data_IF_231090021391
#
_entry.id   IF_231090021391
#
_cell.length_a   1.000
_cell.length_b   1.000
_cell.length_c   1.000
_cell.angle_alpha   90.00
_cell.angle_beta   90.00
_cell.angle_gamma   90.00
#
_symmetry.space_group_name_H-M   'P 1'
#
loop_
_entity.id
_entity.type
_entity.pdbx_description
1 polymer ?
#
# COMPACT_ATOMS: atom_id res chain seq x y z
N UNK A 1 -21.57 3.03 15.12
CA UNK A 1 -20.40 3.25 15.77
C UNK A 1 -19.43 2.92 14.58
N UNK A 2 -18.53 3.60 14.40
CA UNK A 2 -17.38 2.97 13.04
C UNK A 2 -16.79 1.43 14.02
N UNK A 3 -16.64 0.23 13.83
CA UNK A 3 -16.21 -0.94 14.33
C UNK A 3 -14.81 -0.89 14.79
N UNK A 4 -14.37 -2.07 15.38
CA UNK A 4 -12.77 -2.39 15.57
C UNK A 4 -11.76 -2.81 14.47
N UNK A 5 -10.70 -1.78 14.13
CA UNK A 5 -9.95 -1.84 13.24
C UNK A 5 -8.39 -2.42 13.89
N UNK A 6 -8.29 -3.69 13.38
CA UNK A 6 -7.03 -3.92 13.44
C UNK A 6 -5.76 -3.29 12.52
N UNK A 7 -4.43 -3.01 12.80
CA UNK A 7 -3.55 -2.56 12.01
C UNK A 7 -1.66 -3.44 11.90
N UNK A 8 -1.84 -4.46 11.57
CA UNK A 8 -0.92 -4.85 11.70
C UNK A 8 0.85 -4.60 10.83
N UNK A 9 1.57 -3.46 11.41
CA UNK A 9 2.70 -2.88 11.15
C UNK A 9 2.37 -1.56 10.88
N UNK A 10 3.20 -0.89 12.14
CA UNK A 10 3.14 0.68 12.26
C UNK A 10 4.11 1.11 10.94
N UNK A 11 4.84 1.25 10.19
CA UNK A 11 5.84 1.57 9.03
C UNK A 11 4.14 2.40 8.43
N UNK A 12 4.98 2.93 7.37
CA UNK A 12 4.63 4.21 6.39
C UNK A 12 3.23 3.88 6.23
N UNK A 13 2.93 2.70 5.28
CA UNK A 13 1.96 2.25 5.33
C UNK A 13 0.48 2.41 6.30
N UNK A 14 0.61 0.82 7.10
CA UNK A 14 0.02 1.18 8.76
C UNK A 14 -0.26 2.20 9.24
N UNK A 15 0.55 3.51 9.20
CA UNK A 15 0.30 4.20 10.36
C UNK A 15 -0.51 5.39 9.68
N UNK A 16 -0.49 5.31 8.31
CA UNK A 16 -1.43 6.25 7.30
C UNK A 16 -2.49 5.69 7.52
N UNK A 17 -3.31 3.65 7.60
CA UNK A 17 -4.14 3.46 7.33
C UNK A 17 -4.85 3.30 9.10
N UNK A 18 -3.98 3.41 9.98
CA UNK A 18 -4.51 3.83 11.47
C UNK A 18 -5.00 5.40 11.45
N UNK A 19 -4.03 6.21 10.85
CA UNK A 19 -4.50 7.60 10.80
C UNK A 19 -5.89 7.76 10.06
N UNK A 20 -6.41 7.02 8.79
CA UNK A 20 -7.40 7.70 8.50
C UNK A 20 -8.79 6.65 8.73
N UNK A 21 -8.44 6.09 9.31
CA UNK A 21 -9.23 5.00 10.51
C UNK A 21 -9.69 5.88 11.59
N UNK A 22 -8.87 6.35 12.11
CA UNK A 22 -9.22 6.84 13.73
C UNK A 22 -10.29 7.78 13.57
N UNK A 23 -9.66 8.70 12.56
CA UNK A 23 -10.12 10.09 11.70
C UNK A 23 -11.67 9.78 11.40
N UNK A 24 -12.10 8.30 10.71
CA UNK A 24 -13.15 8.52 10.72
C UNK A 24 -14.01 7.28 11.80
N UNK A 25 -13.59 7.33 13.10
CA UNK A 25 -14.16 7.06 13.95
C UNK A 25 -14.16 5.49 14.60
N UNK A 26 -13.24 5.08 13.82
CA UNK A 26 -12.54 3.27 14.04
C UNK A 26 -12.20 3.21 15.43
N UNK A 27 -12.41 2.68 16.27
CA UNK A 27 -11.33 2.07 17.24
C UNK A 27 -10.08 1.31 16.76
N UNK A 28 -8.89 1.74 16.68
CA UNK A 28 -7.71 1.02 16.40
C UNK A 28 -6.59 0.69 16.77
N UNK A 29 -6.18 -0.93 16.97
CA UNK A 29 -5.17 -0.89 17.69
C UNK A 29 -3.95 -1.27 16.43
N UNK A 30 -3.04 -0.63 16.38
CA UNK A 30 -1.73 -0.71 15.68
C UNK A 30 -0.71 -1.12 16.53
N UNK A 31 -0.75 -2.31 15.57
CA UNK A 31 0.30 -3.67 16.14
C UNK A 31 1.46 -3.83 15.40
N UNK A 32 2.72 -3.75 16.21
CA UNK A 32 4.23 -3.73 15.75
C UNK A 32 5.16 -4.90 16.36
N UNK A 33 6.29 -5.36 16.04
CA UNK A 33 6.84 -5.73 16.69
C UNK A 33 7.91 -5.56 17.99
N UNK A 34 7.94 -4.20 18.02
CA UNK A 34 8.82 -2.97 18.42
C UNK A 34 8.04 -1.98 19.34
N UNK A 35 8.40 -1.57 20.10
CA UNK A 35 7.92 -0.42 20.44
C UNK A 35 8.88 0.68 19.41
N UNK A 36 10.16 0.67 19.38
CA UNK A 36 10.49 1.81 18.23
C UNK A 36 9.76 2.06 17.19
N UNK A 37 9.29 0.88 16.04
CA UNK A 37 8.06 0.85 15.10
C UNK A 37 7.28 1.69 15.73
N UNK A 38 6.45 0.88 16.68
CA UNK A 38 5.05 1.94 17.32
C UNK A 38 5.36 3.43 17.06
N UNK A 39 6.33 3.81 18.35
CA UNK A 39 6.41 5.10 18.72
C UNK A 39 6.84 5.90 17.19
N UNK A 40 7.50 5.06 16.46
CA UNK A 40 7.75 5.85 15.20
C UNK A 40 6.13 6.31 14.29
N UNK A 41 5.62 5.29 14.37
CA UNK A 41 4.41 5.19 13.47
C UNK A 41 3.32 6.16 14.26
N UNK A 42 3.24 6.21 15.65
CA UNK A 42 2.42 7.09 16.15
C UNK A 42 3.02 8.06 15.94
N UNK A 43 4.42 8.58 16.22
CA UNK A 43 4.41 10.14 16.10
C UNK A 43 4.18 10.45 14.72
N UNK A 44 4.56 10.19 13.80
CA UNK A 44 4.34 10.27 12.71
C UNK A 44 2.92 10.36 12.37
N UNK A 45 1.89 9.81 12.63
CA UNK A 45 0.27 9.95 12.43
C UNK A 45 0.04 11.60 13.29
N UNK A 46 0.57 11.50 14.49
CA UNK A 46 0.60 12.96 15.58
C UNK A 46 1.16 14.08 14.43
N UNK A 47 2.24 13.85 13.87
CA UNK A 47 3.25 15.00 13.16
C UNK A 47 2.24 15.10 11.31
N UNK A 48 1.54 13.89 11.44
CA UNK A 48 0.73 14.44 10.08
C UNK A 48 -0.84 15.29 10.67
N UNK A 49 -1.20 15.06 11.39
CA UNK A 49 -2.32 15.65 11.85
C UNK A 49 -1.99 16.93 12.35
N UNK A 50 -1.12 16.89 12.85
CA UNK A 50 -0.08 18.87 13.27
C UNK A 50 -0.11 19.60 12.14
N UNK A 51 0.57 18.87 10.32
CA UNK A 51 -0.04 19.56 9.54
C UNK A 51 -1.14 19.46 9.27
N UNK A 52 -2.13 18.54 9.16
CA UNK A 52 -3.78 19.24 8.98
C UNK A 52 -3.88 20.26 9.49
N UNK A 53 -3.70 20.36 10.37
CA UNK A 53 -4.62 21.53 11.63
C UNK A 53 -3.92 22.33 11.30
N UNK A 54 -2.51 22.96 11.16
CA UNK A 54 -1.50 24.09 10.55
C UNK A 54 -2.54 24.51 9.90
N UNK A 55 -2.72 23.85 8.68
CA UNK A 55 -3.10 24.29 7.29
C UNK A 55 -4.89 24.33 7.07
N UNK A 56 -5.25 24.04 8.29
CA UNK A 56 -6.90 24.18 8.52
C UNK A 56 -7.17 23.34 7.74
N UNK A 57 -7.41 22.16 7.69
CA UNK A 57 -7.86 21.08 6.96
C UNK A 57 -8.44 19.79 8.00
N UNK A 58 -8.12 20.06 9.13
CA UNK A 58 -8.72 19.20 10.69
C UNK A 58 -8.42 20.16 11.60
N UNK A 59 -9.62 20.05 12.46
CA UNK A 59 -9.83 21.09 13.78
C UNK A 59 -9.26 20.15 14.73
N UNK A 60 -8.00 21.14 15.96
CA UNK A 60 -7.13 20.36 16.85
C UNK A 60 -8.08 19.04 17.69
N UNK A 61 -9.29 19.53 17.87
CA UNK A 61 -10.29 18.37 18.56
C UNK A 61 -10.26 17.56 18.35
N UNK A 62 -11.01 17.16 16.57
CA UNK A 62 -10.91 16.12 15.98
C UNK A 62 -9.34 15.82 15.62
N UNK A 63 -8.02 16.43 16.10
CA UNK A 63 -6.91 15.47 16.11
C UNK A 63 -7.09 14.49 16.82
N UNK A 64 -6.82 15.48 18.47
CA UNK A 64 -6.65 14.67 19.56
C UNK A 64 -7.96 13.69 20.02
N UNK A 65 -9.39 13.69 19.59
CA UNK A 65 -10.05 12.83 19.26
C UNK A 65 -9.68 11.58 18.62
N UNK A 66 -9.21 11.72 17.76
CA UNK A 66 -8.83 10.72 16.73
C UNK A 66 -7.39 9.71 17.08
N UNK A 67 -6.65 10.46 17.78
CA UNK A 67 -5.25 9.88 18.19
C UNK A 67 -5.92 9.23 19.48
N UNK A 68 -6.70 9.70 20.18
CA UNK A 68 -7.27 8.58 21.24
C UNK A 68 -8.03 7.34 20.77
N UNK A 69 -7.90 7.65 19.71
CA UNK A 69 -8.64 6.11 19.45
C UNK A 69 -7.90 4.73 18.75
N UNK A 70 -6.10 5.61 19.09
CA UNK A 70 -5.36 4.60 18.82
C UNK A 70 -4.67 4.23 19.72
N UNK A 71 -4.67 2.29 20.06
CA UNK A 71 -4.15 1.76 21.07
C UNK A 71 -2.87 1.53 20.46
N UNK A 72 -1.86 1.29 20.65
CA UNK A 72 -0.42 0.91 20.07
C UNK A 72 0.44 -0.25 21.49
N UNK A 73 0.39 -1.15 20.46
CA UNK A 73 0.72 -2.54 21.44
C UNK A 73 1.78 -3.55 20.58
N UNK A 74 2.69 -4.03 21.20
CA UNK A 74 3.48 -4.92 20.65
C UNK A 74 2.51 -6.46 20.57
N UNK A 75 1.60 -6.90 22.10
CA UNK A 75 0.86 -7.74 21.96
C UNK A 75 -0.15 -8.24 20.76
N UNK A 76 -0.12 -9.28 20.07
CA UNK A 76 -1.24 -9.51 18.74
C UNK A 76 -2.27 -10.18 19.65
N UNK A 77 -2.35 -10.54 21.11
CA UNK A 77 -3.62 -11.10 21.14
C UNK A 77 -4.55 -9.97 21.68
N UNK A 78 -4.05 -8.41 21.10
CA UNK A 78 -5.22 -7.32 21.35
C UNK A 78 -5.64 -6.89 20.43
N UNK A 79 -5.85 -8.27 19.12
CA UNK A 79 -6.26 -7.54 18.01
C UNK A 79 -7.45 -8.79 18.03
N UNK A 80 -7.71 -9.38 19.14
CA UNK A 80 -8.75 -10.36 19.30
C UNK A 80 -10.28 -10.39 18.85
N UNK A 81 -10.86 -9.12 18.98
CA UNK A 81 -12.01 -8.94 18.66
C UNK A 81 -12.42 -7.81 17.76
N UNK A 82 -11.33 -7.68 17.09
CA UNK A 82 -11.39 -7.17 15.63
C UNK A 82 -12.05 -7.26 14.48
N UNK A 83 -13.09 -6.24 13.91
CA UNK A 83 -13.75 -6.66 12.48
C UNK A 83 -13.04 -6.73 11.65
N UNK A 84 -11.81 -5.81 11.12
CA UNK A 84 -11.41 -5.88 10.09
C UNK A 84 -9.87 -5.65 10.73
N UNK A 85 -9.12 -6.60 9.93
CA UNK A 85 -7.58 -6.50 10.24
C UNK A 85 -7.25 -6.09 9.00
N UNK A 86 -6.41 -5.12 9.07
CA UNK A 86 -5.38 -4.95 8.08
C UNK A 86 -3.73 -5.19 8.32
N UNK A 87 -2.90 -5.89 7.38
CA UNK A 87 -2.08 -6.13 7.67
C UNK A 87 -1.43 -5.34 6.17
N UNK A 88 -0.30 -4.48 6.99
CA UNK A 88 0.74 -3.68 6.70
C UNK A 88 2.27 -3.94 7.10
N UNK A 89 2.96 -5.27 6.50
CA UNK A 89 4.04 -5.53 7.06
C UNK A 89 4.86 -5.44 5.78
N UNK A 90 5.93 -6.44 5.94
CA UNK A 90 7.42 -6.40 4.77
C UNK A 90 6.36 -7.02 3.40
N UNK A 91 6.92 -6.90 2.45
CA UNK A 91 6.14 -7.53 1.47
C UNK A 91 6.96 -8.56 0.64
N UNK A 92 6.95 -9.15 2.06
CA UNK A 92 7.54 -11.16 1.54
C UNK A 92 6.41 -12.09 2.12
N UNK A 93 6.00 -13.00 1.37
CA UNK A 93 5.11 -14.06 1.58
C UNK A 93 5.06 -14.77 2.67
N UNK A 94 6.26 -15.57 2.77
CA UNK A 94 6.61 -15.62 4.46
C UNK A 94 6.29 -15.34 5.81
N UNK A 95 6.81 -13.87 5.72
CA UNK A 95 6.30 -12.94 6.49
C UNK A 95 4.64 -12.97 6.80
N UNK A 96 3.72 -12.58 5.95
CA UNK A 96 2.65 -12.27 5.68
C UNK A 96 1.90 -14.19 6.19
N UNK A 97 2.51 -15.02 5.45
CA UNK A 97 1.90 -16.20 6.37
C UNK A 97 2.37 -16.32 7.78
N UNK A 98 3.44 -16.14 8.18
CA UNK A 98 3.21 -16.00 9.54
C UNK A 98 2.43 -15.68 10.55
N UNK A 99 1.92 -13.97 10.24
CA UNK A 99 0.86 -13.20 10.15
C UNK A 99 0.11 -13.63 10.43
N UNK A 100 -0.91 -14.48 8.64
CA UNK A 100 -1.94 -15.03 8.70
C UNK A 100 -2.08 -16.05 9.22
N UNK A 101 -1.31 -16.81 9.77
CA UNK A 101 -1.34 -18.11 10.59
C UNK A 101 -2.04 -17.89 12.06
N UNK A 102 -1.36 -16.47 12.84
CA UNK A 102 -1.77 -16.19 13.77
C UNK A 102 -2.67 -15.89 13.85
N UNK A 103 -2.85 -14.63 12.80
CA UNK A 103 -4.43 -14.08 13.22
C UNK A 103 -5.39 -14.55 13.15
N UNK A 104 -5.68 -15.88 12.11
CA UNK A 104 -6.18 -17.14 11.61
C UNK A 104 -6.67 -17.55 12.94
N UNK A 105 -6.05 -17.82 13.90
CA UNK A 105 -6.23 -18.25 15.25
C UNK A 105 -6.78 -17.43 16.72
N UNK A 106 -6.87 -16.28 16.36
CA UNK A 106 -6.83 -14.64 17.18
C UNK A 106 -8.13 -14.14 17.27
N UNK A 107 -8.69 -13.83 15.91
CA UNK A 107 -9.44 -13.08 15.27
C UNK A 107 -10.70 -13.45 15.71
N UNK A 108 -11.91 -12.99 15.58
CA UNK A 108 -13.21 -13.81 15.36
C UNK A 108 -13.57 -14.27 14.68
N UNK A 109 -14.46 -15.22 14.61
CA UNK A 109 -15.13 -15.80 12.58
C UNK A 109 -15.42 -14.76 11.88
N UNK A 110 -15.94 -13.81 11.85
CA UNK A 110 -16.50 -13.02 11.02
C UNK A 110 -15.93 -11.92 10.42
N UNK A 111 -14.62 -11.45 11.21
CA UNK A 111 -13.39 -10.57 11.13
C UNK A 111 -12.89 -11.20 9.32
N UNK A 112 -12.85 -10.33 8.54
CA UNK A 112 -11.74 -10.24 7.63
C UNK A 112 -10.32 -10.27 7.90
N UNK A 113 -9.67 -10.64 6.81
CA UNK A 113 -8.08 -10.28 7.01
C UNK A 113 -7.71 -9.77 5.57
N UNK A 114 -7.17 -8.67 5.87
CA UNK A 114 -7.00 -7.72 4.69
C UNK A 114 -5.68 -7.80 4.37
N UNK A 115 -4.90 -7.94 3.22
CA UNK A 115 -3.72 -7.40 2.89
C UNK A 115 -3.30 -6.34 2.42
N UNK A 116 -2.64 -5.09 2.60
CA UNK A 116 -2.40 -3.95 1.68
C UNK A 116 -1.22 -4.13 0.89
N UNK A 117 -0.67 -5.75 0.50
CA UNK A 117 -0.18 -6.11 -0.39
C UNK A 117 0.02 -4.83 -1.67
N UNK A 118 0.98 -4.86 -2.91
CA UNK A 118 0.89 -4.04 -3.80
C UNK A 118 0.89 -5.26 -5.06
N UNK A 119 1.76 -5.96 -5.13
CA UNK A 119 2.32 -7.47 -5.53
C UNK A 119 1.90 -8.48 -5.30
N UNK A 120 1.97 -8.88 -4.34
CA UNK A 120 1.80 -10.65 -3.56
C UNK A 120 0.12 -10.83 -3.99
N UNK A 121 0.04 -12.16 -4.87
CA UNK A 121 -1.62 -12.67 -5.32
C UNK A 121 -2.46 -12.85 -3.53
N UNK A 122 -3.29 -12.43 -3.66
CA UNK A 122 -4.08 -12.66 -2.18
C UNK A 122 -3.98 -13.99 -2.24
N UNK A 123 -4.75 -14.68 -3.04
CA UNK A 123 -4.40 -16.48 -3.17
C UNK A 123 -4.00 -17.02 -2.02
N UNK A 124 -2.43 -16.67 -3.05
CA UNK A 124 -1.37 -16.89 -2.04
C UNK A 124 -0.87 -16.80 -0.65
N UNK A 125 -1.33 -15.69 0.11
CA UNK A 125 -1.47 -15.24 0.78
C UNK A 125 -2.65 -15.88 2.31
N UNK A 126 -3.64 -16.32 1.26
CA UNK A 126 -4.66 -16.84 1.99
C UNK A 126 -4.63 -18.17 2.19
N UNK A 127 -3.86 -19.42 1.12
CA UNK A 127 -2.99 -20.32 1.51
C UNK A 127 -2.68 -20.60 2.81
N UNK A 128 -2.45 -19.41 3.75
CA UNK A 128 -1.91 -19.72 4.94
C UNK A 128 -2.88 -19.71 6.05
N UNK A 129 -4.36 -19.71 5.51
CA UNK A 129 -5.03 -19.74 6.64
C UNK A 129 -6.02 -20.87 6.07
N UNK A 130 -7.26 -21.41 7.86
CA UNK A 130 -7.75 -22.18 7.55
C UNK A 130 -9.06 -21.52 6.96
N UNK A 131 -9.75 -19.89 6.45
CA UNK A 131 -10.60 -19.24 6.47
C UNK A 131 -10.16 -18.27 5.43
N UNK A 132 -9.40 -19.04 4.37
CA UNK A 132 -9.61 -18.23 2.90
C UNK A 132 -10.85 -17.27 2.26
N UNK A 133 -11.80 -17.70 2.44
CA UNK A 133 -12.93 -17.06 2.11
C UNK A 133 -12.85 -15.48 2.89
N UNK A 134 -12.68 -15.12 4.09
CA UNK A 134 -12.30 -14.12 4.60
C UNK A 134 -11.41 -13.26 4.32
N UNK A 135 -10.22 -13.74 3.79
CA UNK A 135 -9.03 -13.12 3.43
C UNK A 135 -9.56 -12.21 1.93
N UNK A 136 -8.43 -10.88 1.98
CA UNK A 136 -9.24 -9.60 0.73
C UNK A 136 -7.81 -8.91 0.45
N UNK A 137 -7.70 -8.36 -0.42
CA UNK A 137 -6.78 -7.42 -0.65
C UNK A 137 -7.43 -5.66 -0.14
N UNK A 138 -6.59 -5.33 0.06
CA UNK A 138 -6.87 -3.78 0.23
C UNK A 138 -6.07 -3.02 0.41
N UNK A 139 -5.89 -2.93 -0.95
CA UNK A 139 -4.33 -1.83 -1.36
C UNK A 139 -5.00 -0.58 -0.94
N UNK A 140 -4.30 0.03 -0.10
CA UNK A 140 -4.13 1.92 -0.20
C UNK A 140 -2.85 2.07 -1.01
N UNK A 141 -3.09 3.25 -1.18
CA UNK A 141 -2.33 4.13 -1.69
C UNK A 141 -1.21 5.34 -1.09
N UNK A 142 0.05 5.40 -1.16
CA UNK A 142 1.13 6.42 -0.50
C UNK A 142 0.78 7.45 -0.73
N UNK A 143 0.87 9.06 0.03
CA UNK A 143 0.45 9.01 1.02
C UNK A 143 -0.75 8.77 1.73
N UNK A 144 -1.40 7.71 2.65
CA UNK A 144 -2.87 7.37 2.73
C UNK A 144 -3.83 8.30 3.02
N UNK A 145 -3.48 9.23 3.59
CA UNK A 145 -4.26 10.38 3.99
C UNK A 145 -4.51 11.29 2.31
N UNK A 146 -3.92 10.99 1.82
CA UNK A 146 -3.98 12.01 0.49
C UNK A 146 -4.23 11.34 -0.27
N UNK A 147 -4.01 9.94 -0.87
CA UNK A 147 -4.76 9.52 -1.72
C UNK A 147 -6.44 8.54 -1.41
N UNK A 148 -6.73 8.98 -2.57
CA UNK A 148 -8.18 8.60 -2.52
C UNK A 148 -8.54 7.16 -3.08
N UNK A 149 -8.03 6.42 -3.50
CA UNK A 149 -8.06 5.29 -4.21
C UNK A 149 -7.58 3.99 -3.13
N UNK A 150 -8.20 2.75 -3.24
CA UNK A 150 -8.47 1.77 -2.33
C UNK A 150 -8.48 0.61 -3.26
N UNK A 151 -7.54 -0.07 -4.18
CA UNK A 151 -8.34 -1.85 -4.71
C UNK A 151 -8.41 -2.76 -4.05
N UNK A 152 -9.58 -3.05 -4.12
CA UNK A 152 -10.23 -4.04 -3.15
C UNK A 152 -9.81 -5.24 -4.67
N UNK A 153 -9.48 -6.50 -3.58
CA UNK A 153 -8.49 -7.68 -4.29
C UNK A 153 -8.94 -8.89 -4.46
N UNK A 154 -9.44 -9.29 -4.59
CA UNK A 154 -9.99 -10.83 -4.92
C UNK A 154 -9.36 -12.09 -5.18
N UNK A 155 -9.14 -13.17 -3.90
CA UNK A 155 -8.33 -13.58 -4.10
C UNK A 155 -9.54 -15.28 -4.76
N UNK A 156 -8.49 -16.34 -4.97
CA UNK A 156 -9.43 -17.23 -5.64
C UNK A 156 -10.85 -17.46 -4.96
N UNK A 157 -10.51 -17.70 -3.30
CA UNK A 157 -11.91 -18.10 -2.48
C UNK A 157 -12.38 -16.82 -1.67
N UNK A 158 -11.91 -15.58 -1.93
CA UNK A 158 -12.50 -14.68 -1.48
C UNK A 158 -13.92 -14.42 -1.68
N UNK A 159 -15.00 -14.75 -0.49
CA UNK A 159 -16.46 -14.17 -0.59
C UNK A 159 -16.84 -12.76 -0.96
N UNK A 160 -17.61 -13.16 -1.51
CA UNK A 160 -18.41 -11.80 -1.83
C UNK A 160 -18.65 -10.88 -0.73
N UNK A 161 -18.87 -11.32 0.76
CA UNK A 161 -19.03 -10.97 2.03
C UNK A 161 -18.08 -10.76 2.48
N UNK A 162 -17.06 -11.07 2.25
CA UNK A 162 -15.98 -10.29 2.60
C UNK A 162 -15.09 -9.05 1.70
N UNK A 163 -15.68 -9.06 0.16
CA UNK A 163 -15.35 -7.98 -0.24
C UNK A 163 -16.12 -6.82 0.18
N UNK A 164 -17.48 -7.45 0.44
CA UNK A 164 -18.17 -6.12 1.03
C UNK A 164 -18.03 -5.29 2.17
N UNK A 165 -17.47 -5.95 2.73
CA UNK A 165 -16.81 -6.12 4.57
C UNK A 165 -16.12 -5.22 4.30
N UNK A 166 -14.82 -5.22 3.51
CA UNK A 166 -13.53 -4.58 2.67
C UNK A 166 -13.92 -3.27 2.19
N UNK A 167 -15.09 -3.52 1.35
CA UNK A 167 -15.81 -2.13 0.94
C UNK A 167 -15.98 -1.27 1.73
N UNK A 168 -17.36 -1.40 2.77
CA UNK A 168 -17.27 -0.78 3.60
C UNK A 168 -16.87 -0.16 4.37
N UNK A 169 -15.69 -0.76 4.72
CA UNK A 169 -14.15 0.02 5.76
C UNK A 169 -13.63 0.52 4.81
N UNK A 170 -13.40 0.47 3.76
CA UNK A 170 -12.55 1.87 2.82
C UNK A 170 -13.41 2.84 2.26
N UNK A 171 -14.80 2.65 2.27
CA UNK A 171 -15.68 3.68 1.76
C UNK A 171 -15.94 4.66 3.15
N UNK A 172 -15.62 3.99 4.38
CA UNK A 172 -16.11 4.30 5.38
C UNK A 172 -14.74 5.42 5.97
N UNK A 173 -13.94 5.20 5.34
CA UNK A 173 -12.57 5.87 5.75
C UNK A 173 -11.63 6.96 4.39
N UNK A 174 -12.99 7.16 3.75
CA UNK A 174 -12.83 8.25 2.48
C UNK A 174 -12.74 7.44 1.30
N UNK A 175 -11.97 6.66 1.04
CA UNK A 175 -12.21 5.70 -0.12
C UNK A 175 -12.49 5.84 -1.45
N UNK A 176 -12.50 5.91 -2.09
CA UNK A 176 -13.08 5.06 -3.74
C UNK A 176 -12.50 3.64 -3.52
N UNK A 177 -13.42 3.17 -4.14
CA UNK A 177 -13.17 2.03 -4.30
C UNK A 177 -13.08 1.00 -5.63
N UNK A 178 -12.11 0.35 -6.67
CA UNK A 178 -12.44 -0.41 -7.54
C UNK A 178 -12.06 -1.82 -7.02
N UNK A 179 -12.52 -2.74 -7.96
CA UNK A 179 -12.55 -4.30 -7.68
C UNK A 179 -11.78 -4.78 -8.54
N UNK A 180 -10.80 -5.55 -7.95
CA UNK A 180 -9.78 -6.42 -8.98
C UNK A 180 -10.65 -7.69 -8.44
N UNK A 181 -11.16 -8.13 -9.72
CA UNK A 181 -11.71 -9.38 -9.44
C UNK A 181 -10.74 -10.57 -10.00
N UNK A 182 -9.74 -10.68 -10.12
CA UNK A 182 -7.98 -11.60 -10.35
C UNK A 182 -7.28 -11.05 -9.59
N UNK A 183 -6.20 -11.84 -8.80
CA UNK A 183 -5.47 -11.18 -8.11
C UNK A 183 -4.18 -11.13 -8.79
N UNK A 184 -3.98 -10.79 -10.32
CA UNK A 184 -3.00 -11.08 -10.60
C UNK A 184 -2.17 -10.36 -9.83
N UNK A 185 -0.24 -10.21 -10.45
CA UNK A 185 0.71 -9.39 -9.35
C UNK A 185 0.71 -8.22 -9.74
N UNK A 186 1.05 -7.25 -8.99
CA UNK A 186 0.75 -5.30 -9.75
C UNK A 186 -0.91 -5.49 -10.32
N UNK A 187 -1.49 -6.14 -9.94
CA UNK A 187 -2.69 -5.91 -9.37
C UNK A 187 -3.64 -4.95 -10.95
N UNK A 188 -4.26 -3.83 -10.68
CA UNK A 188 -4.29 -3.04 -11.65
C UNK A 188 -3.30 -1.72 -11.81
N UNK A 189 -3.03 -1.12 -10.66
CA UNK A 189 -2.80 0.38 -10.95
C UNK A 189 -0.85 -0.16 -10.83
N UNK A 190 -0.24 -1.18 -10.08
CA UNK A 190 1.06 -1.32 -10.34
C UNK A 190 1.38 -1.76 -10.92
N UNK A 191 0.53 -2.68 -11.71
CA UNK A 191 0.79 -3.02 -13.02
C UNK A 191 1.09 -2.25 -14.46
N UNK A 192 -0.08 -1.33 -14.01
CA UNK A 192 0.04 -0.40 -15.06
C UNK A 192 1.23 1.07 -15.13
N UNK A 193 1.75 1.06 -13.46
CA UNK A 193 2.84 2.17 -13.73
C UNK A 193 3.72 1.40 -13.94
N UNK A 194 4.26 0.52 -13.87
CA UNK A 194 5.29 -0.46 -13.90
C UNK A 194 5.59 -0.91 -15.77
N UNK A 195 4.39 -1.14 -15.82
CA UNK A 195 4.38 -1.08 -17.89
C UNK A 195 4.84 0.14 -18.44
N UNK A 196 3.76 1.15 -18.22
CA UNK A 196 4.60 2.67 -18.69
C UNK A 196 5.79 3.04 -18.28
N UNK A 197 6.19 2.72 -17.17
CA UNK A 197 7.66 2.94 -16.46
C UNK A 197 8.34 2.22 -17.12
N UNK A 198 8.42 1.14 -17.70
CA UNK A 198 9.64 0.24 -18.17
C UNK A 198 9.56 0.63 -19.22
N UNK A 199 8.42 1.04 -20.36
CA UNK A 199 8.91 1.37 -21.69
C UNK A 199 9.47 2.82 -21.86
N UNK A 200 8.95 3.38 -20.65
CA UNK A 200 9.59 5.23 -21.01
C UNK A 200 10.81 4.88 -20.42
N UNK A 201 11.59 4.00 -19.53
CA UNK A 201 12.95 3.89 -19.22
C UNK A 201 13.40 3.03 -20.70
N UNK A 202 12.75 1.81 -21.59
CA UNK A 202 13.38 1.68 -22.63
C UNK A 202 13.50 2.67 -23.62
N UNK A 203 12.17 3.64 -23.83
CA UNK A 203 12.17 4.47 -24.74
C UNK A 203 13.98 5.29 -24.83
N UNK A 204 13.88 5.81 -23.48
CA UNK A 204 15.10 6.62 -22.70
C UNK A 204 16.48 6.13 -23.15
N UNK A 205 16.54 4.83 -22.30
CA UNK A 205 17.89 4.02 -22.55
C UNK A 205 18.24 3.46 -24.23
N UNK A 206 17.34 3.55 -25.09
CA UNK A 206 17.70 3.58 -26.42
C UNK A 206 18.31 4.65 -27.35
N UNK A 207 17.64 5.76 -26.48
CA UNK A 207 18.15 7.27 -27.06
C UNK A 207 17.15 7.85 -27.76
N UNK A 208 15.96 7.27 -28.04
CA UNK A 208 14.79 7.72 -29.03
C UNK A 208 14.50 9.01 -28.51
N UNK A 209 14.11 9.31 -26.64
CA UNK A 209 13.78 10.51 -26.56
C UNK A 209 14.91 11.10 -25.22
N UNK A 210 15.06 11.92 -24.75
CA UNK A 210 15.41 12.35 -23.48
C UNK A 210 13.95 12.15 -22.44
N UNK A 211 14.88 12.00 -21.34
CA UNK A 211 13.53 11.75 -19.69
C UNK A 211 12.48 12.72 -20.02
N UNK A 212 13.00 14.01 -20.27
CA UNK A 212 12.22 15.42 -19.87
C UNK A 212 11.26 15.07 -21.16
N UNK A 213 11.84 14.68 -22.69
CA UNK A 213 10.63 14.51 -23.57
C UNK A 213 9.42 13.77 -23.85
N UNK A 214 9.97 12.55 -22.77
CA UNK A 214 9.18 11.30 -22.63
C UNK A 214 8.14 11.54 -21.79
N UNK A 215 8.17 12.13 -20.41
CA UNK A 215 7.63 12.93 -19.34
C UNK A 215 7.03 13.89 -20.28
N UNK A 216 6.99 15.17 -20.74
CA UNK A 216 6.69 16.33 -21.27
C UNK A 216 5.51 15.66 -22.11
N UNK A 217 5.03 14.14 -23.06
CA UNK A 217 4.78 13.68 -23.97
C UNK A 217 3.74 13.18 -23.52
N UNK A 218 3.73 12.28 -22.30
CA UNK A 218 3.05 11.93 -21.22
C UNK A 218 2.17 12.97 -20.67
N UNK A 219 2.17 14.31 -20.44
CA UNK A 219 1.74 15.00 -19.86
C UNK A 219 0.57 15.97 -20.88
N UNK A 220 1.48 16.20 -22.02
CA UNK A 220 0.70 16.86 -23.13
C UNK A 220 -0.16 15.93 -24.25
N UNK A 221 0.49 14.96 -24.29
CA UNK A 221 -0.24 13.72 -24.96
C UNK A 221 -1.34 13.43 -24.59
N UNK A 222 -1.08 12.86 -23.33
CA UNK A 222 -1.96 11.98 -22.56
C UNK A 222 -2.96 12.80 -21.00
N UNK A 223 -2.42 13.88 -20.92
CA UNK A 223 -2.65 14.87 -19.97
C UNK A 223 -2.55 14.24 -18.37
N UNK A 224 -1.83 13.36 -18.27
CA UNK A 224 -1.15 13.20 -17.26
C UNK A 224 -0.36 14.18 -16.41
N UNK A 225 -0.03 14.28 -14.81
CA UNK A 225 -0.62 14.97 -14.20
C UNK A 225 1.20 15.13 -14.01
N UNK A 226 1.19 13.67 -13.73
CA UNK A 226 3.00 13.79 -13.78
C UNK A 226 3.91 12.67 -14.64
N UNK A 227 4.54 12.47 -15.38
CA UNK A 227 5.51 11.50 -16.57
C UNK A 227 6.07 10.15 -15.72
N UNK A 228 6.01 9.46 -16.42
CA UNK A 228 6.27 8.33 -16.28
C UNK A 228 7.77 8.07 -15.25
N UNK A 229 8.94 8.39 -15.68
CA UNK A 229 10.06 8.92 -15.07
C UNK A 229 9.90 9.78 -13.91
N UNK A 230 9.39 10.86 -13.93
CA UNK A 230 9.29 11.41 -12.89
C UNK A 230 8.63 10.99 -11.83
N UNK A 231 7.44 10.13 -12.10
CA UNK A 231 6.95 9.20 -11.10
C UNK A 231 7.45 8.34 -10.66
N UNK A 232 8.46 7.53 -11.63
CA UNK A 232 9.46 6.78 -11.03
C UNK A 232 10.49 7.29 -9.89
N UNK A 233 11.01 8.36 -10.39
CA UNK A 233 12.28 9.16 -9.05
C UNK A 233 10.51 9.88 -8.09
N UNK A 234 9.82 9.89 -7.68
CA UNK A 234 8.92 9.89 -7.08
C UNK A 234 8.27 8.62 -5.65
N UNK A 235 8.49 7.68 -6.64
CA UNK A 235 7.80 6.54 -6.11
C UNK A 235 8.88 5.59 -5.79
N UNK A 236 10.15 6.01 -5.74
CA UNK A 236 11.27 4.99 -5.54
C UNK A 236 11.97 3.96 -6.46
N UNK A 237 12.89 4.13 -7.52
CA UNK A 237 13.00 3.71 -9.14
C UNK A 237 13.76 1.56 -8.33
N UNK A 238 13.58 2.02 -7.32
CA UNK A 238 13.77 0.26 -6.58
C UNK A 238 12.65 0.04 -5.90
N UNK A 239 11.73 0.74 -5.71
CA UNK A 239 10.20 -0.08 -5.82
C UNK A 239 9.58 -0.61 -6.58
N UNK A 240 9.94 0.57 -7.45
CA UNK A 240 9.24 0.60 -9.37
C UNK A 240 10.06 -1.21 -9.95
N UNK A 241 11.17 -0.91 -9.50
CA UNK A 241 12.12 -2.29 -10.22
C UNK A 241 11.61 -3.11 -9.41
N UNK A 242 11.89 -3.72 -7.99
CA UNK A 242 11.23 -4.81 -6.97
C UNK A 242 9.49 -5.34 -7.85
N UNK A 243 8.83 -4.29 -7.55
CA UNK A 243 7.63 -5.01 -8.25
C UNK A 243 7.47 -5.17 -9.74
N UNK A 244 8.48 -4.55 -10.69
CA UNK A 244 8.30 -4.83 -12.34
C UNK A 244 9.01 -6.34 -11.89
N UNK A 245 9.86 -6.78 -11.18
CA UNK A 245 10.69 -7.92 -11.36
C UNK A 245 9.38 -9.11 -10.74
N UNK A 246 8.66 -8.58 -9.95
CA UNK A 246 7.75 -9.96 -9.43
C UNK A 246 6.64 -9.72 -10.54
N UNK A 247 5.94 -8.63 -10.69
CA UNK A 247 5.23 -9.02 -11.77
C UNK A 247 6.03 -9.86 -13.09
N UNK A 248 7.19 -9.76 -13.45
CA UNK A 248 7.35 -10.41 -14.43
C UNK A 248 7.79 -12.19 -14.17
N UNK A 249 8.22 -12.67 -13.21
CA UNK A 249 8.18 -13.69 -11.96
C UNK A 249 7.07 -14.66 -12.13
N UNK A 250 5.81 -13.61 -12.00
CA UNK A 250 4.36 -14.39 -11.93
C UNK A 250 3.72 -14.42 -13.09
N UNK A 251 4.35 -13.38 -14.55
CA UNK A 251 3.73 -13.58 -15.66
C UNK A 251 4.43 -14.16 -16.82
N UNK A 252 5.49 -14.25 -16.69
CA UNK A 252 6.69 -14.33 -17.50
C UNK A 252 6.55 -13.68 -18.87
N UNK A 253 5.83 -12.22 -19.08
CA UNK A 253 5.79 -11.23 -19.98
C UNK A 253 6.89 -10.32 -20.01
N UNK A 254 7.18 -10.46 -20.87
CA UNK A 254 8.46 -10.05 -21.27
C UNK A 254 8.00 -8.24 -21.35
N UNK A 255 7.26 -7.87 -21.91
CA UNK A 255 6.57 -6.33 -21.67
C UNK A 255 6.83 -5.68 -20.13
N UNK A 256 7.07 -7.05 -18.85
CA UNK A 256 7.80 -5.86 -17.64
C UNK A 256 8.72 -6.96 -17.01
N UNK A 257 10.28 -7.14 -18.38
CA UNK A 257 11.26 -6.71 -18.25
C UNK A 257 12.13 -5.83 -17.85
N UNK A 258 12.32 -5.58 -16.69
CA UNK A 258 13.06 -4.34 -16.44
C UNK A 258 14.35 -3.76 -17.41
N UNK A 259 14.22 -2.69 -18.17
CA UNK A 259 15.72 -2.25 -18.47
C UNK A 259 16.98 -2.48 -17.78
N UNK A 260 17.96 -2.88 -18.60
CA UNK A 260 19.58 -2.67 -17.45
C UNK A 260 19.78 -0.89 -16.84
N UNK A 261 19.01 0.04 -17.44
CA UNK A 261 19.50 1.19 -16.75
C UNK A 261 18.77 0.89 -15.58
N UNK A 262 17.59 1.00 -15.38
CA UNK A 262 16.83 0.75 -14.04
C UNK A 262 17.64 0.03 -12.81
N UNK A 263 18.12 -1.32 -13.48
CA UNK A 263 18.88 -2.26 -12.66
C UNK A 263 20.45 -1.72 -12.17
N UNK A 264 20.98 -0.65 -13.06
CA UNK A 264 21.99 -0.09 -12.75
C UNK A 264 21.71 1.25 -12.00
N UNK A 265 20.62 1.82 -11.76
CA UNK A 265 20.08 3.41 -11.42
C UNK A 265 20.75 2.31 -9.62
N UNK A 266 19.28 1.36 -9.39
CA UNK A 266 19.12 1.22 -8.20
C UNK A 266 20.56 0.58 -7.46
N UNK A 267 21.38 -0.15 -8.28
CA UNK A 267 22.44 -0.35 -8.06
C UNK A 267 23.61 0.21 -7.38
N UNK A 268 23.77 1.36 -8.38
CA UNK A 268 24.73 2.84 -7.96
C UNK A 268 23.86 3.53 -6.94
N UNK A 269 23.01 3.42 -6.51
CA UNK A 269 22.33 4.28 -5.46
C UNK A 269 20.98 4.97 -6.16
N UNK A 270 21.23 5.34 -7.30
CA UNK A 270 20.29 6.29 -8.06
C UNK A 270 18.79 6.08 -7.91
N UNK A 271 18.40 6.37 -7.09
CA UNK A 271 16.92 5.69 -6.64
C UNK A 271 15.62 6.79 -6.47
N UNK A 272 16.13 8.22 -6.82
CA UNK A 272 14.82 9.01 -7.22
C UNK A 272 14.95 9.98 -6.03
N UNK A 273 13.69 10.95 -5.62
CA UNK A 273 14.09 11.82 -4.94
C UNK A 273 14.49 11.30 -3.39
N UNK A 274 14.49 10.46 -2.83
CA UNK A 274 14.86 10.01 -1.51
C UNK A 274 16.65 9.97 -1.96
N UNK A 275 17.25 9.73 -2.65
CA UNK A 275 18.79 9.87 -3.36
C UNK A 275 19.47 10.92 -3.29
N UNK A 276 18.40 11.78 -3.95
CA UNK A 276 18.89 12.96 -4.53
C UNK A 276 18.79 12.62 -6.46
N UNK A 277 18.74 11.69 -6.52
CA UNK A 277 19.65 11.51 -8.18
C UNK A 277 18.74 10.24 -8.39
N UNK A 278 17.99 9.92 -9.98
CA UNK A 278 17.38 9.22 -10.44
C UNK A 278 17.75 9.75 -11.51
N UNK A 279 16.09 8.95 -12.44
CA UNK A 279 16.35 9.97 -13.84
C UNK A 279 16.20 11.45 -14.23
N UNK A 280 16.06 11.90 -12.65
CA UNK A 280 16.07 13.48 -13.01
C UNK A 280 17.27 13.26 -11.61
N UNK A 281 18.02 15.00 -11.43
CA UNK A 281 18.94 15.16 -10.78
C UNK A 281 17.63 16.01 -9.60
N UNK A 282 17.51 15.94 -8.38
CA UNK A 282 16.83 16.57 -7.08
C UNK A 282 17.35 17.38 -6.22
#
# INVERSE_FOLDING_TARGET
MAGKLAVIGAGLMGAGIAQVSAQAGWEVVLRDVTDEALTRGTDGIKASYDKFVAKGKLEAHDADAALARITATTDLDAVADADVVVEAVFEKLEVKHEIFRALDKIVKDEAILASNTSAIPITKIAAATERPERVVGTHFFSPVPMMQLCELVRGYKTSDEALATARRFAESVGKTCIVVNRDVAGFVTTRLICALVVEAAKLQESGVASAEDIDLACKLGFGHAMGPLATADLTGVDILLHATNNIYTESQDEKFAAPESMRRMVDAGDIGRKSGQGFYKH
#
